data_IF_831906362650
#
_entry.id   IF_831906362650
#
_cell.length_a   1.000
_cell.length_b   1.000
_cell.length_c   1.000
_cell.angle_alpha   90.00
_cell.angle_beta   90.00
_cell.angle_gamma   90.00
#
_symmetry.space_group_name_H-M   'P 1'
#
loop_
_entity.id
_entity.type
_entity.pdbx_description
1 polymer ?
#
# COMPACT_ATOMS: atom_id res chain seq x y z
N UNK A 1 -6.59 10.31 90.53
CA UNK A 1 -7.77 10.81 89.54
C UNK A 1 -7.16 12.10 88.19
N UNK A 2 -6.27 11.66 87.96
CA UNK A 2 -5.66 12.43 86.40
C UNK A 2 -5.74 11.79 85.34
N UNK A 3 -5.88 10.55 85.55
CA UNK A 3 -5.38 9.34 84.65
C UNK A 3 -6.92 8.67 84.03
N UNK A 4 -7.68 8.82 84.27
CA UNK A 4 -9.28 8.73 83.53
C UNK A 4 -9.89 9.27 82.90
N UNK A 5 -9.04 10.85 83.43
CA UNK A 5 -9.50 12.03 81.79
C UNK A 5 -9.09 12.55 80.77
N UNK A 6 -8.01 11.67 80.80
CA UNK A 6 -6.86 11.99 79.71
C UNK A 6 -7.02 10.58 78.54
N UNK A 7 -7.75 9.55 79.07
CA UNK A 7 -8.20 8.11 78.41
C UNK A 7 -9.46 8.05 77.71
N UNK A 8 -10.71 9.22 78.53
CA UNK A 8 -11.48 9.41 77.39
C UNK A 8 -11.52 10.71 76.29
N UNK A 9 -10.57 11.36 76.12
CA UNK A 9 -10.34 12.39 74.94
C UNK A 9 -9.80 11.82 73.90
N UNK A 10 -8.29 10.88 74.04
CA UNK A 10 -8.34 10.23 73.34
C UNK A 10 -9.06 9.22 72.46
N UNK A 11 -9.87 8.70 73.21
CA UNK A 11 -11.20 7.87 73.09
C UNK A 11 -12.11 8.52 71.96
N UNK A 12 -12.51 9.96 72.52
CA UNK A 12 -13.78 10.33 71.86
C UNK A 12 -12.65 11.27 70.47
N UNK A 13 -11.45 11.76 70.19
CA UNK A 13 -10.92 11.86 69.09
C UNK A 13 -10.93 11.07 68.08
N UNK A 14 -10.41 9.71 68.60
CA UNK A 14 -10.61 8.27 67.76
C UNK A 14 -11.80 8.23 66.85
N UNK A 15 -13.01 8.73 68.04
CA UNK A 15 -13.93 8.25 67.07
C UNK A 15 -14.79 9.45 66.63
N UNK A 16 -14.35 10.17 66.92
CA UNK A 16 -14.66 11.88 65.54
C UNK A 16 -13.95 11.39 64.46
N UNK A 17 -12.87 10.92 64.89
CA UNK A 17 -12.00 10.93 63.56
C UNK A 17 -12.73 9.55 62.33
N UNK A 18 -13.09 8.38 62.96
CA UNK A 18 -13.85 7.11 62.45
C UNK A 18 -15.67 8.04 61.89
N UNK A 19 -15.93 9.18 62.83
CA UNK A 19 -17.47 9.48 62.02
C UNK A 19 -17.64 10.51 61.39
N UNK A 20 -16.75 10.65 60.96
CA UNK A 20 -17.01 11.73 59.88
C UNK A 20 -16.90 11.23 58.52
N UNK A 21 -18.53 11.56 58.03
CA UNK A 21 -18.65 10.82 57.40
C UNK A 21 -17.97 12.05 55.71
N UNK A 22 -17.54 12.71 56.00
CA UNK A 22 -16.97 14.14 55.02
C UNK A 22 -15.82 12.95 54.33
N UNK A 23 -15.37 12.21 55.04
CA UNK A 23 -14.14 11.30 54.72
C UNK A 23 -14.40 10.48 53.97
N UNK A 24 -15.61 9.82 54.12
CA UNK A 24 -16.20 8.73 53.17
C UNK A 24 -16.96 9.35 52.16
N UNK A 25 -17.14 10.49 51.44
CA UNK A 25 -17.58 11.14 50.70
C UNK A 25 -16.61 11.29 49.81
N UNK A 26 -15.05 11.86 50.49
CA UNK A 26 -13.74 11.98 49.56
C UNK A 26 -13.67 10.74 49.33
N UNK A 27 -13.90 9.36 49.51
CA UNK A 27 -12.89 8.61 49.47
C UNK A 27 -14.01 8.09 48.17
N UNK A 28 -14.84 8.52 47.87
CA UNK A 28 -16.29 7.77 47.13
C UNK A 28 -15.86 8.74 45.86
N UNK A 29 -15.46 9.55 46.02
CA UNK A 29 -15.01 10.62 44.57
C UNK A 29 -13.96 10.22 43.29
N UNK A 30 -13.95 8.73 43.63
CA UNK A 30 -13.61 7.82 42.62
C UNK A 30 -13.14 8.22 41.00
N UNK A 31 -14.12 9.43 40.43
CA UNK A 31 -14.24 9.48 38.86
C UNK A 31 -14.14 11.22 39.17
N UNK A 32 -13.27 12.15 38.89
CA UNK A 32 -13.36 13.17 38.88
C UNK A 32 -13.77 13.52 37.26
N UNK A 33 -14.30 15.12 36.98
CA UNK A 33 -14.24 15.12 35.24
C UNK A 33 -13.26 15.04 34.37
N UNK A 34 -12.02 15.62 35.15
CA UNK A 34 -10.68 15.40 35.10
C UNK A 34 -10.00 14.14 34.23
N UNK A 35 -11.13 13.04 35.05
CA UNK A 35 -10.29 11.67 34.65
C UNK A 35 -11.03 10.79 33.49
N UNK A 36 -12.18 11.28 33.16
CA UNK A 36 -12.65 11.33 32.03
C UNK A 36 -11.92 11.45 30.76
N UNK A 37 -10.97 12.53 30.80
CA UNK A 37 -10.13 13.68 29.33
C UNK A 37 -9.51 12.45 28.69
N UNK A 38 -8.59 11.40 29.71
CA UNK A 38 -7.80 10.94 28.91
C UNK A 38 -8.94 9.63 28.07
N UNK A 39 -9.66 9.23 28.77
CA UNK A 39 -11.04 8.09 28.02
C UNK A 39 -11.36 8.67 27.39
N UNK A 40 -11.48 9.99 27.20
CA UNK A 40 -12.07 10.70 25.97
C UNK A 40 -11.33 10.89 24.74
N UNK A 41 -10.03 11.16 25.05
CA UNK A 41 -9.08 11.44 24.05
C UNK A 41 -8.86 10.00 23.82
N UNK A 42 -9.01 8.82 24.31
CA UNK A 42 -8.60 7.70 23.34
C UNK A 42 -10.23 7.17 22.82
N UNK A 43 -11.05 7.64 23.40
CA UNK A 43 -12.03 7.09 22.49
C UNK A 43 -12.32 7.76 20.91
N UNK A 44 -12.24 9.66 21.10
CA UNK A 44 -12.12 10.09 19.88
C UNK A 44 -10.62 9.30 19.15
N UNK A 45 -9.84 8.95 19.64
CA UNK A 45 -8.63 8.38 18.47
C UNK A 45 -8.95 7.15 17.88
N UNK A 46 -9.32 6.40 18.73
CA UNK A 46 -10.40 4.82 18.21
C UNK A 46 -11.55 5.35 16.93
N UNK A 47 -12.54 6.34 17.85
CA UNK A 47 -13.50 6.61 16.67
C UNK A 47 -12.56 7.40 15.50
N UNK A 48 -12.13 8.12 15.19
CA UNK A 48 -11.15 8.90 14.26
C UNK A 48 -10.11 7.21 13.26
N UNK A 49 -9.75 7.11 14.06
CA UNK A 49 -9.33 5.25 13.03
C UNK A 49 -10.03 4.58 12.35
N UNK A 50 -11.54 4.40 13.23
CA UNK A 50 -12.17 3.79 12.59
C UNK A 50 -13.22 4.38 11.23
N UNK A 51 -13.48 5.69 11.31
CA UNK A 51 -14.05 6.60 9.94
C UNK A 51 -12.68 6.52 9.00
N UNK A 52 -11.48 6.80 9.20
CA UNK A 52 -10.30 6.79 8.22
C UNK A 52 -10.18 4.78 8.24
N UNK A 53 -10.38 4.00 8.43
CA UNK A 53 -10.49 2.51 7.90
C UNK A 53 -11.68 2.43 7.19
N UNK A 54 -13.17 3.55 7.04
CA UNK A 54 -14.01 3.00 6.10
C UNK A 54 -13.57 3.79 4.60
N UNK A 55 -13.33 5.03 5.18
CA UNK A 55 -13.55 6.19 4.04
C UNK A 55 -11.58 6.21 3.51
N UNK A 56 -10.67 5.83 3.90
CA UNK A 56 -9.20 5.57 3.50
C UNK A 56 -9.53 4.44 2.36
N UNK A 57 -8.34 4.86 1.50
CA UNK A 57 -8.43 4.11 0.05
C UNK A 57 -6.67 3.74 0.21
N UNK A 58 -6.96 2.10 -0.04
CA UNK A 58 -5.24 1.43 0.06
C UNK A 58 -5.04 0.98 -1.46
N UNK A 59 -4.36 1.33 -2.32
CA UNK A 59 -4.12 0.71 -3.64
C UNK A 59 -3.35 -0.73 -3.67
N UNK A 60 -4.06 -1.63 -4.33
CA UNK A 60 -3.42 -2.97 -5.04
C UNK A 60 -3.04 -2.69 -6.04
N UNK A 61 -1.67 -2.66 -5.97
CA UNK A 61 -0.72 -3.13 -7.37
C UNK A 61 -0.35 -4.73 -7.50
N UNK A 62 -0.54 -4.98 -9.00
CA UNK A 62 0.00 -6.39 -9.48
C UNK A 62 1.56 -6.04 -9.82
N UNK A 63 2.59 -7.05 -9.81
CA UNK A 63 3.63 -7.41 -10.39
C UNK A 63 3.83 -7.88 -10.99
N UNK A 64 4.93 -7.62 -12.08
CA UNK A 64 5.72 -8.40 -13.34
C UNK A 64 6.53 -8.16 -13.82
N UNK A 65 7.46 -9.33 -13.95
CA UNK A 65 8.36 -8.85 -14.58
C UNK A 65 8.24 -8.82 -15.93
N UNK A 66 8.77 -8.12 -16.94
CA UNK A 66 8.73 -7.69 -18.47
C UNK A 66 10.26 -7.36 -19.29
N UNK A 67 9.66 -6.82 -20.41
CA UNK A 67 11.07 -6.45 -21.23
C UNK A 67 10.39 -5.16 -22.34
N UNK A 68 11.09 -4.03 -22.31
CA UNK A 68 11.17 -3.56 -23.53
C UNK A 68 11.08 -4.21 -24.92
N UNK A 69 10.18 -4.00 -25.84
CA UNK A 69 10.47 -4.13 -27.20
C UNK A 69 10.21 -3.10 -28.21
N UNK A 70 10.65 -3.44 -29.25
CA UNK A 70 10.36 -2.23 -30.46
C UNK A 70 8.70 -2.60 -31.00
N UNK A 71 7.83 -1.76 -31.35
CA UNK A 71 6.68 -2.04 -31.69
C UNK A 71 6.97 -1.90 -33.02
N UNK A 72 6.15 -3.31 -33.12
CA UNK A 72 5.80 -4.37 -34.93
C UNK A 72 5.31 -2.57 -35.97
N UNK A 73 4.37 -2.30 -35.45
CA UNK A 73 3.83 -1.22 -35.85
C UNK A 73 4.83 0.59 -36.28
N UNK A 74 5.24 0.58 -35.07
CA UNK A 74 6.75 1.84 -35.16
C UNK A 74 7.54 1.63 -34.17
N UNK A 75 8.30 1.17 -35.23
CA UNK A 75 9.83 0.62 -35.17
C UNK A 75 11.00 1.94 -34.19
N UNK A 76 10.22 2.84 -34.21
CA UNK A 76 10.65 4.29 -33.43
C UNK A 76 10.53 4.36 -32.16
N UNK A 77 9.01 3.43 -31.68
CA UNK A 77 8.87 3.53 -30.32
C UNK A 77 8.92 2.24 -29.83
N UNK A 78 8.93 2.02 -28.50
CA UNK A 78 8.86 1.06 -27.55
C UNK A 78 8.18 0.48 -27.04
N UNK A 79 7.55 -0.55 -27.22
CA UNK A 79 6.07 -1.07 -25.91
C UNK A 79 7.17 -1.99 -24.64
N UNK A 80 6.07 -2.47 -23.90
CA UNK A 80 6.59 -2.84 -22.88
C UNK A 80 5.11 -4.46 -23.06
N UNK A 81 6.21 -5.68 -22.80
CA UNK A 81 5.24 -7.00 -22.90
C UNK A 81 5.54 -7.43 -21.35
N UNK A 82 5.02 -7.84 -20.20
CA UNK A 82 5.02 -7.82 -19.32
C UNK A 82 4.23 -9.34 -18.93
N UNK A 83 4.49 -10.25 -18.00
CA UNK A 83 4.36 -11.31 -17.92
C UNK A 83 3.61 -11.63 -16.28
N UNK A 84 2.36 -11.12 -16.46
CA UNK A 84 1.48 -11.47 -14.77
C UNK A 84 0.91 -12.64 -14.23
N UNK A 85 1.47 -12.64 -13.28
CA UNK A 85 0.38 -14.19 -13.07
C UNK A 85 -0.97 -14.31 -13.19
N UNK A 86 -1.64 -15.27 -12.81
CA UNK A 86 -2.92 -15.50 -13.45
C UNK A 86 -4.46 -14.97 -12.90
N UNK A 87 -3.84 -14.83 -11.93
CA UNK A 87 -4.89 -14.60 -10.93
C UNK A 87 -4.92 -12.92 -10.93
N UNK A 88 -3.72 -11.96 -11.27
CA UNK A 88 -3.54 -10.92 -11.25
C UNK A 88 -3.93 -10.06 -12.57
N UNK A 89 -3.21 -11.29 -13.64
CA UNK A 89 -3.30 -10.77 -15.15
C UNK A 89 -4.69 -10.46 -15.79
N UNK A 90 -5.62 -11.53 -15.25
CA UNK A 90 -6.96 -11.54 -15.91
C UNK A 90 -7.83 -10.15 -15.36
N UNK A 91 -6.87 -9.96 -14.08
CA UNK A 91 -8.12 -8.47 -13.89
C UNK A 91 -7.93 -7.17 -14.46
N UNK A 92 -6.50 -7.25 -15.33
CA UNK A 92 -5.88 -6.44 -15.92
C UNK A 92 -6.72 -5.95 -16.78
N UNK A 93 -7.22 -4.98 -17.89
CA UNK A 93 -7.83 -4.30 -18.93
C UNK A 93 -7.55 -3.76 -19.57
N UNK A 94 -7.20 -3.82 -20.87
CA UNK A 94 -6.58 -2.50 -22.04
C UNK A 94 -7.53 -1.19 -21.60
N UNK A 95 -6.76 -0.27 -22.21
CA UNK A 95 -6.88 0.65 -20.94
C UNK A 95 -6.41 1.28 -19.57
N UNK A 96 -5.75 0.52 -19.07
CA UNK A 96 -5.36 0.20 -17.51
C UNK A 96 -3.72 1.17 -17.64
N UNK A 97 -3.72 1.96 -16.40
CA UNK A 97 -2.15 2.55 -16.31
C UNK A 97 -1.38 1.41 -15.95
N UNK A 98 -0.44 1.46 -16.18
CA UNK A 98 1.09 0.34 -15.80
C UNK A 98 2.21 1.49 -15.52
N UNK A 99 2.92 1.46 -14.63
CA UNK A 99 4.22 2.07 -14.77
C UNK A 99 5.39 1.17 -14.91
N UNK A 100 5.77 1.13 -16.22
CA UNK A 100 7.26 0.42 -15.95
C UNK A 100 8.22 1.14 -15.98
N UNK A 101 9.45 0.28 -14.87
CA UNK A 101 10.43 0.41 -14.71
C UNK A 101 11.66 -0.12 -15.21
N UNK A 102 12.53 0.55 -15.59
CA UNK A 102 13.25 -0.25 -16.34
C UNK A 102 14.60 -0.73 -15.44
N UNK A 103 15.20 -1.70 -15.34
CA UNK A 103 15.96 -2.15 -14.61
C UNK A 103 17.76 -1.28 -14.61
N UNK A 104 17.23 -1.04 -15.64
CA UNK A 104 18.51 0.28 -16.04
C UNK A 104 18.26 1.76 -15.27
N UNK A 105 17.42 1.93 -14.26
CA UNK A 105 16.82 2.99 -14.01
C UNK A 105 16.49 2.72 -12.66
N UNK A 106 16.85 3.96 -11.22
CA UNK A 106 16.67 3.43 -10.01
C UNK A 106 14.93 3.85 -10.07
N UNK A 107 14.11 2.86 -9.64
CA UNK A 107 12.13 3.41 -9.51
C UNK A 107 12.33 4.51 -8.27
N UNK A 108 13.33 4.68 -7.36
CA UNK A 108 13.07 5.63 -6.17
C UNK A 108 13.34 6.99 -6.58
N UNK A 109 14.69 6.78 -7.83
CA UNK A 109 15.09 8.24 -8.31
C UNK A 109 13.95 8.65 -9.36
N UNK A 110 13.78 8.17 -9.54
CA UNK A 110 12.96 8.50 -11.09
C UNK A 110 11.46 7.90 -11.59
N UNK A 111 11.05 7.24 -10.79
CA UNK A 111 9.79 6.38 -10.74
C UNK A 111 9.83 5.60 -11.62
N UNK A 112 8.61 5.19 -12.37
CA UNK A 112 8.81 4.58 -13.44
C UNK A 112 7.82 5.60 -14.49
N UNK A 113 8.28 4.77 -15.94
CA UNK A 113 7.53 5.37 -17.47
C UNK A 113 5.89 5.01 -17.32
N UNK A 114 5.31 6.17 -17.31
CA UNK A 114 3.94 6.02 -17.54
C UNK A 114 3.37 4.83 -18.72
N UNK A 115 2.96 4.20 -18.99
CA UNK A 115 2.19 3.49 -19.94
C UNK A 115 0.94 3.31 -19.80
N UNK A 116 -0.08 2.67 -21.10
CA UNK A 116 -1.52 2.31 -20.85
C UNK A 116 -1.15 0.84 -21.77
N UNK A 117 -1.99 -0.05 -21.08
CA UNK A 117 -2.70 -1.31 -21.45
C UNK A 117 -3.01 -1.18 -22.47
N UNK A 118 -2.53 -1.89 -23.35
CA UNK A 118 -2.80 -2.43 -25.22
C UNK A 118 -3.76 -3.13 -25.52
N UNK A 119 -3.02 -4.29 -24.42
CA UNK A 119 -3.60 -5.83 -25.23
C UNK A 119 -3.11 -6.61 -23.59
N UNK A 120 -4.27 -7.71 -23.48
CA UNK A 120 -3.92 -8.78 -22.64
C UNK A 120 -4.17 -10.18 -23.46
N UNK A 121 -3.08 -11.03 -22.85
CA UNK A 121 -3.79 -12.20 -23.49
C UNK A 121 -4.48 -12.76 -23.18
N UNK A 122 -5.40 -13.71 -23.71
CA UNK A 122 -6.66 -14.30 -23.05
C UNK A 122 -6.47 -15.45 -22.50
N UNK A 123 -5.31 -15.92 -22.25
CA UNK A 123 -4.54 -17.73 -22.25
C UNK A 123 -3.47 -16.92 -21.72
N UNK A 124 -2.80 -18.10 -20.52
CA UNK A 124 -1.38 -17.99 -20.13
C UNK A 124 -0.83 -18.34 -21.32
N UNK A 125 0.46 -17.65 -21.45
CA UNK A 125 1.64 -17.81 -22.43
C UNK A 125 2.58 -19.33 -22.02
N UNK A 126 3.37 -19.23 -23.22
CA UNK A 126 3.96 -20.39 -23.02
C UNK A 126 5.78 -19.93 -22.99
N UNK A 127 6.61 -20.71 -22.14
CA UNK A 127 7.79 -20.11 -22.63
C UNK A 127 8.29 -19.90 -24.10
N UNK A 128 8.04 -20.69 -24.93
CA UNK A 128 8.74 -20.38 -26.29
C UNK A 128 8.04 -19.06 -26.69
N UNK A 129 7.01 -18.80 -26.75
CA UNK A 129 6.30 -17.52 -27.00
C UNK A 129 7.26 -16.43 -26.08
N UNK A 130 7.94 -16.46 -24.90
CA UNK A 130 8.47 -15.65 -24.29
C UNK A 130 9.76 -15.70 -25.15
N UNK A 131 10.37 -16.68 -25.30
CA UNK A 131 11.74 -17.00 -25.97
C UNK A 131 11.85 -16.57 -27.02
N UNK A 132 10.34 -16.21 -28.25
CA UNK A 132 10.10 -15.79 -29.33
C UNK A 132 10.15 -13.92 -29.36
N UNK A 133 9.98 -13.09 -27.70
CA UNK A 133 9.98 -11.76 -27.49
C UNK A 133 11.02 -11.67 -27.09
N UNK A 134 11.88 -12.56 -26.47
CA UNK A 134 13.30 -11.90 -26.41
C UNK A 134 14.61 -12.28 -27.98
N UNK A 135 13.83 -12.52 -28.91
CA UNK A 135 14.56 -12.65 -30.08
C UNK A 135 15.41 -14.20 -29.67
N UNK A 136 15.21 -14.73 -29.28
CA UNK A 136 15.56 -16.52 -29.22
C UNK A 136 16.95 -16.36 -27.55
N UNK A 137 16.90 -15.15 -27.01
CA UNK A 137 18.07 -15.37 -25.85
C UNK A 137 17.15 -16.07 -24.81
N UNK A 138 17.34 -17.09 -24.38
CA UNK A 138 17.00 -18.01 -23.21
C UNK A 138 17.15 -17.52 -22.08
N UNK A 139 18.02 -16.52 -21.53
CA UNK A 139 18.26 -15.74 -20.46
C UNK A 139 17.68 -14.73 -19.80
N UNK A 140 17.12 -13.85 -20.70
CA UNK A 140 16.39 -13.56 -21.10
C UNK A 140 14.95 -13.32 -20.63
N UNK A 141 14.80 -14.75 -21.72
CA UNK A 141 13.25 -14.94 -21.56
C UNK A 141 12.99 -16.13 -19.93
N UNK A 142 14.11 -16.81 -19.36
CA UNK A 142 13.71 -17.08 -17.59
C UNK A 142 13.83 -15.97 -16.89
N UNK A 143 14.89 -14.44 -17.31
CA UNK A 143 14.06 -13.54 -16.64
C UNK A 143 12.77 -13.23 -15.98
N UNK A 144 12.28 -12.88 -16.96
CA UNK A 144 11.17 -11.83 -17.35
C UNK A 144 9.31 -13.28 -17.21
N UNK A 145 9.95 -14.48 -17.94
CA UNK A 145 8.45 -15.56 -17.51
C UNK A 145 8.45 -15.90 -16.91
N UNK A 146 7.38 -16.13 -16.17
CA UNK A 146 7.16 -16.88 -15.07
C UNK A 146 5.68 -18.32 -15.89
N UNK A 147 6.35 -19.07 -15.49
CA UNK A 147 5.20 -20.62 -15.42
C UNK A 147 3.70 -19.72 -15.45
N UNK A 148 2.94 -20.13 -16.19
CA UNK A 148 1.30 -19.55 -15.58
C UNK A 148 0.67 -18.40 -15.71
N UNK A 149 1.73 -17.28 -16.82
CA UNK A 149 1.01 -16.27 -16.69
C UNK A 149 1.17 -15.49 -17.68
N UNK A 150 0.00 -14.45 -17.90
CA UNK A 150 -0.25 -13.97 -18.84
C UNK A 150 0.59 -13.19 -19.14
N UNK A 151 0.56 -12.46 -20.89
CA UNK A 151 1.12 -11.99 -21.12
C UNK A 151 0.27 -10.09 -21.24
N UNK A 152 1.08 -9.11 -21.34
CA UNK A 152 0.34 -7.88 -20.82
C UNK A 152 0.98 -6.85 -22.11
N UNK A 153 0.44 -6.35 -22.60
CA UNK A 153 1.16 -5.37 -23.61
C UNK A 153 1.24 -4.25 -23.20
N UNK A 154 1.83 -3.47 -23.20
CA UNK A 154 1.57 -1.90 -22.37
C UNK A 154 2.47 -0.40 -23.47
N UNK A 155 1.53 0.42 -23.86
CA UNK A 155 2.50 1.00 -25.03
C UNK A 155 2.99 2.28 -24.23
N UNK A 156 3.81 2.56 -24.06
CA UNK A 156 4.64 3.71 -23.30
C UNK A 156 4.04 5.20 -23.76
N UNK A 157 3.92 6.24 -22.62
CA UNK A 157 3.49 7.44 -23.56
C UNK A 157 4.67 8.27 -23.45
N UNK A 158 4.63 9.03 -24.93
CA UNK A 158 5.34 9.41 -25.46
C UNK A 158 5.21 10.55 -24.90
N UNK A 159 6.56 11.35 -24.26
CA UNK A 159 7.39 12.70 -23.91
C UNK A 159 8.44 13.37 -24.31
N UNK A 160 8.37 14.02 -26.16
CA UNK A 160 9.48 15.03 -26.53
C UNK A 160 10.27 15.42 -25.60
N UNK A 161 9.60 16.00 -24.96
CA UNK A 161 10.73 17.29 -24.03
C UNK A 161 11.46 16.96 -22.90
N UNK A 162 11.76 14.89 -22.61
CA UNK A 162 12.33 14.10 -21.80
C UNK A 162 13.51 13.68 -22.63
N UNK A 163 14.66 13.51 -22.01
CA UNK A 163 15.47 13.03 -22.30
C UNK A 163 15.50 11.40 -22.91
N UNK A 164 14.53 10.90 -22.20
CA UNK A 164 14.30 9.33 -22.88
C UNK A 164 13.05 9.13 -24.03
N UNK A 165 12.33 10.85 -23.98
CA UNK A 165 11.61 10.03 -24.81
C UNK A 165 9.89 9.71 -24.49
N UNK A 166 9.87 9.56 -23.14
CA UNK A 166 8.94 8.97 -22.50
C UNK A 166 8.54 9.73 -21.42
N UNK A 167 7.31 9.33 -20.59
CA UNK A 167 6.46 10.49 -19.58
C UNK A 167 7.03 9.20 -17.95
N UNK A 168 7.92 9.96 -17.41
CA UNK A 168 8.17 9.58 -15.84
C UNK A 168 6.78 9.88 -14.95
N UNK A 169 6.97 9.33 -14.11
CA UNK A 169 5.97 9.48 -13.01
C UNK A 169 6.47 10.37 -12.06
N UNK A 170 8.08 10.66 -11.49
CA UNK A 170 8.79 11.54 -10.53
C UNK A 170 9.71 12.09 -11.27
N UNK A 171 10.24 12.09 -12.36
CA UNK A 171 11.37 13.13 -12.82
C UNK A 171 11.24 13.11 -14.43
N UNK A 172 12.43 13.50 -15.01
CA UNK A 172 12.48 13.51 -16.22
C UNK A 172 13.34 12.52 -16.91
N UNK A 173 13.60 11.29 -15.68
CA UNK A 173 13.86 10.08 -16.34
C UNK A 173 15.16 9.69 -16.82
N UNK A 174 15.40 8.55 -16.69
CA UNK A 174 17.24 7.98 -17.24
C UNK A 174 17.03 8.59 -18.72
N UNK A 175 18.61 8.75 -19.25
CA UNK A 175 18.90 9.86 -20.22
C UNK A 175 18.55 8.46 -21.28
N UNK A 176 18.81 7.17 -21.06
CA UNK A 176 18.99 6.57 -22.20
C UNK A 176 17.75 4.75 -22.08
N UNK A 177 16.93 4.68 -22.70
CA UNK A 177 16.42 3.38 -22.90
C UNK A 177 16.41 2.72 -24.33
N UNK A 178 16.64 1.38 -23.87
CA UNK A 178 17.04 0.91 -25.01
C UNK A 178 15.64 -0.63 -25.30
N UNK A 179 15.51 -1.07 -26.66
CA UNK A 179 14.82 -2.57 -26.56
C UNK A 179 15.77 -3.57 -26.00
N UNK A 180 14.92 -4.61 -25.41
CA UNK A 180 15.49 -5.90 -24.54
C UNK A 180 16.34 -5.57 -23.20
N UNK A 181 15.42 -4.30 -22.58
CA UNK A 181 15.92 -3.81 -21.30
C UNK A 181 14.76 -4.67 -20.76
N UNK A 182 15.15 -5.44 -19.47
CA UNK A 182 14.59 -5.65 -18.59
C UNK A 182 13.73 -5.18 -17.78
N UNK A 183 12.46 -5.12 -17.27
CA UNK A 183 11.69 -4.08 -16.78
C UNK A 183 10.56 -4.99 -15.35
N UNK A 184 9.88 -4.29 -14.48
CA UNK A 184 9.60 -3.91 -13.21
C UNK A 184 8.25 -3.63 -13.78
N UNK A 185 6.98 -3.84 -14.13
CA UNK A 185 5.47 -3.80 -14.54
C UNK A 185 4.78 -3.39 -13.07
N UNK A 186 4.43 -2.83 -12.85
CA UNK A 186 3.00 -2.36 -12.13
C UNK A 186 1.50 -1.66 -12.35
N UNK A 187 0.93 -2.42 -11.99
CA UNK A 187 -0.82 -2.22 -12.71
C UNK A 187 -1.40 -1.86 -11.33
N UNK A 188 -2.21 -0.89 -11.04
CA UNK A 188 -3.11 -0.94 -10.19
C UNK A 188 -4.22 -1.54 -10.25
N UNK A 189 -4.68 -2.67 -9.48
CA UNK A 189 -5.83 -3.14 -9.95
C UNK A 189 -7.21 -2.64 -9.26
N UNK A 190 -6.85 -2.13 -8.03
CA UNK A 190 -7.78 -1.60 -7.29
C UNK A 190 -8.29 -1.06 -6.23
N UNK A 191 -8.47 -0.39 -5.64
CA UNK A 191 -8.54 0.33 -4.16
C UNK A 191 -9.36 -0.52 -3.16
N UNK A 192 -8.82 -0.42 -2.12
CA UNK A 192 -9.64 -1.50 -0.75
C UNK A 192 -9.50 0.01 -0.06
N UNK A 193 -10.81 -0.41 1.08
CA UNK A 193 -10.85 0.32 2.30
C UNK A 193 -9.79 -0.45 3.17
N UNK A 194 -9.17 0.04 4.18
CA UNK A 194 -8.62 -0.38 5.57
C UNK A 194 -9.29 -1.94 5.99
N UNK A 195 -10.64 -1.73 6.50
CA UNK A 195 -11.73 -1.95 7.07
C UNK A 195 -11.53 -3.49 6.91
N UNK A 196 -11.78 -3.66 5.31
CA UNK A 196 -12.04 -5.54 4.01
C UNK A 196 -10.76 -5.75 4.52
N UNK A 197 -9.61 -5.79 5.08
CA UNK A 197 -8.44 -6.31 5.44
C UNK A 197 -8.54 -7.34 6.82
N UNK A 198 -9.48 -6.89 7.90
CA UNK A 198 -10.32 -7.47 8.71
C UNK A 198 -11.44 -8.07 8.81
N UNK A 199 -12.10 -7.64 7.99
CA UNK A 199 -13.34 -8.30 7.60
C UNK A 199 -13.57 -8.12 6.43
N UNK A 200 -13.06 -9.77 5.55
CA UNK A 200 -13.30 -9.89 3.93
C UNK A 200 -14.69 -9.82 3.80
N UNK A 201 -15.91 -10.21 4.47
CA UNK A 201 -17.02 -9.90 3.92
C UNK A 201 -17.89 -8.87 3.86
N UNK A 202 -17.21 -7.80 4.07
CA UNK A 202 -17.35 -6.20 3.81
C UNK A 202 -17.16 -5.66 2.50
N UNK A 203 -16.52 -6.77 1.48
CA UNK A 203 -16.06 -6.15 -0.05
C UNK A 203 -17.31 -6.27 -0.62
#
# INVERSE_FOLDING_TARGET
MADEKDSNLFRAEALAQIASPEQLDQLMQIVTLKDWLPLASIGFLVALALIWSIVGRIPIFAQAKGLLVQDMANPSQLISVSYFPIADGKQIQPGDRVLISPETASFQEFGGIEAIVTSVSPQPVTQAAALQRTNGNSELANLIYTPASIEVIAQLKPAPDNLSGYQWSMSRGAAQISSQTPTDARVMLSEQAPITFLFPFLK
#
